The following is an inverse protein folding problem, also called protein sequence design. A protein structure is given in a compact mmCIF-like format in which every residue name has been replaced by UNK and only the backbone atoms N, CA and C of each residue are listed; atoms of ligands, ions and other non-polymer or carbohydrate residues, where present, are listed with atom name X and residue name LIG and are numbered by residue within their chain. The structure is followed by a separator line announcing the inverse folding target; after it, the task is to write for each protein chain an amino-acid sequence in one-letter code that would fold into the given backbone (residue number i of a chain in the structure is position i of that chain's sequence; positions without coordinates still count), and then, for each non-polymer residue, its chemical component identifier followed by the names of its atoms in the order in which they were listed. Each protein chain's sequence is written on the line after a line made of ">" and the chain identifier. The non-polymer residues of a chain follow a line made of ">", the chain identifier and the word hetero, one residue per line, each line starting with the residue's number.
data_IF_909294363751
#
_entry.id   IF_909294363751
#
_cell.length_a   1.000
_cell.length_b   1.000
_cell.length_c   1.000
_cell.angle_alpha   90.00
_cell.angle_beta   90.00
_cell.angle_gamma   90.00
#
_symmetry.space_group_name_H-M   'P 1'
#
loop_
_entity.id
_entity.type
_entity.pdbx_description
1 polymer ?
#
# COMPACT_ATOMS: atom_id res chain seq x y z
N UNK A 1 4.44 2.78 -19.56
CA UNK A 1 4.50 2.75 -18.35
C UNK A 1 4.64 4.36 -17.77
N UNK A 2 6.15 5.25 -18.62
CA UNK A 2 6.24 6.99 -18.37
C UNK A 2 5.14 7.70 -18.53
N UNK A 3 4.31 7.38 -19.97
CA UNK A 3 3.08 8.17 -20.31
C UNK A 3 2.15 8.38 -19.13
N UNK A 4 1.39 7.28 -18.90
CA UNK A 4 0.40 6.50 -17.84
C UNK A 4 0.68 7.34 -16.56
N UNK A 5 1.65 7.54 -15.93
CA UNK A 5 2.00 7.90 -15.07
C UNK A 5 2.34 9.60 -15.06
N UNK A 6 2.52 10.37 -16.02
CA UNK A 6 2.57 11.67 -16.07
C UNK A 6 0.55 12.37 -16.32
N UNK A 7 0.12 11.39 -17.03
CA UNK A 7 -1.00 11.74 -17.28
C UNK A 7 -2.10 11.99 -15.71
N UNK A 8 -2.14 10.37 -15.09
CA UNK A 8 -2.17 10.65 -13.61
C UNK A 8 -2.30 11.44 -12.92
N UNK A 9 -0.66 12.43 -12.82
CA UNK A 9 -0.13 13.33 -11.94
C UNK A 9 -1.18 14.89 -12.69
N UNK A 10 -1.15 15.00 -14.00
CA UNK A 10 -1.67 15.79 -14.72
C UNK A 10 -3.24 16.02 -13.99
N UNK A 11 -4.37 14.79 -14.06
CA UNK A 11 -5.61 14.71 -14.22
C UNK A 11 -5.74 14.52 -12.58
N UNK A 12 -4.54 14.47 -11.74
CA UNK A 12 -5.14 14.85 -10.29
C UNK A 12 -4.82 16.13 -10.11
N UNK A 13 -3.80 17.31 -10.41
CA UNK A 13 -3.48 18.23 -10.94
C UNK A 13 -4.73 19.22 -10.88
N UNK A 14 -5.69 18.48 -11.51
CA UNK A 14 -6.61 19.29 -12.33
C UNK A 14 -7.93 19.03 -11.86
N UNK A 15 -7.78 17.71 -11.31
CA UNK A 15 -9.33 17.39 -10.06
C UNK A 15 -9.31 18.57 -8.91
N UNK A 16 -7.82 18.98 -8.47
CA UNK A 16 -7.52 19.38 -7.43
C UNK A 16 -7.54 21.11 -7.02
N UNK A 17 -7.42 21.42 -8.84
CA UNK A 17 -7.47 22.78 -9.22
C UNK A 17 -9.18 22.94 -9.39
N UNK A 18 -9.82 22.20 -9.86
CA UNK A 18 -10.89 22.82 -10.07
C UNK A 18 -12.07 22.40 -8.71
N UNK A 19 -11.68 21.88 -8.14
CA UNK A 19 -12.78 21.69 -7.03
C UNK A 19 -11.93 23.31 -6.03
N UNK A 20 -11.39 24.01 -5.78
CA UNK A 20 -10.65 25.45 -5.06
C UNK A 20 -10.85 26.11 -6.07
N UNK A 21 -11.29 26.36 -7.67
CA UNK A 21 -11.61 27.38 -8.01
C UNK A 21 -13.28 27.92 -8.18
N UNK A 22 -14.11 26.76 -7.78
CA UNK A 22 -15.30 27.22 -7.56
C UNK A 22 -15.91 27.71 -6.43
N UNK A 23 -15.20 27.46 -5.28
CA UNK A 23 -16.29 28.14 -3.71
C UNK A 23 -14.98 29.72 -3.61
N UNK A 24 -14.34 30.41 -4.87
CA UNK A 24 -14.00 31.90 -4.61
C UNK A 24 -14.56 32.88 -6.19
N UNK A 25 -15.69 31.69 -6.77
CA UNK A 25 -16.38 32.81 -7.22
C UNK A 25 -17.54 33.52 -6.07
N UNK A 26 -16.79 34.20 -4.89
CA UNK A 26 -18.05 34.77 -4.25
C UNK A 26 -18.34 36.17 -5.51
N UNK A 27 -19.49 36.38 -5.84
CA UNK A 27 -19.86 37.37 -6.90
C UNK A 27 -19.69 38.69 -5.65
N UNK A 28 -18.77 39.29 -5.75
CA UNK A 28 -18.96 40.51 -5.12
C UNK A 28 -20.03 41.73 -5.70
N UNK A 29 -21.26 41.58 -4.99
CA UNK A 29 -22.37 42.55 -4.68
C UNK A 29 -22.20 43.81 -4.35
N UNK A 30 -21.21 44.42 -4.99
CA UNK A 30 -21.37 45.75 -4.37
C UNK A 30 -23.08 46.28 -4.25
N UNK A 31 -23.91 45.93 -3.52
CA UNK A 31 -25.39 47.37 -3.15
C UNK A 31 -24.94 48.62 -2.72
N UNK A 32 -24.31 49.28 -3.46
CA UNK A 32 -24.41 50.36 -2.88
C UNK A 32 -25.71 51.05 -2.62
N UNK A 33 -26.00 51.03 -1.40
CA UNK A 33 -27.28 51.18 -0.26
C UNK A 33 -27.62 52.80 -0.33
N UNK A 34 -28.12 53.18 -1.17
CA UNK A 34 -28.73 54.53 -1.12
C UNK A 34 -29.59 54.62 0.00
N UNK A 35 -28.98 54.84 1.10
CA UNK A 35 -29.85 55.28 2.76
C UNK A 35 -30.70 56.17 2.01
N UNK A 36 -31.93 55.97 1.92
CA UNK A 36 -32.97 56.61 1.83
C UNK A 36 -33.37 57.19 3.10
N UNK A 37 -33.22 57.96 3.68
CA UNK A 37 -33.46 59.04 4.98
C UNK A 37 -35.43 58.14 4.96
N UNK A 38 -35.44 57.69 5.75
CA UNK A 38 -36.89 57.37 6.31
C UNK A 38 -37.48 58.69 6.62
N UNK A 39 -38.22 59.77 6.14
CA UNK A 39 -38.67 61.12 6.25
C UNK A 39 -39.95 60.43 6.67
N UNK A 40 -40.28 60.18 7.83
CA UNK A 40 -41.75 60.16 8.13
C UNK A 40 -42.82 61.89 8.10
N UNK A 41 -43.42 61.22 6.90
CA UNK A 41 -44.71 62.36 6.72
C UNK A 41 -44.73 63.22 7.74
N UNK A 42 -44.63 64.77 8.04
CA UNK A 42 -45.45 65.26 8.97
C UNK A 42 -47.00 65.30 8.81
N UNK A 43 -47.67 65.29 10.23
CA UNK A 43 -49.08 64.82 10.02
C UNK A 43 -49.78 66.07 10.24
N UNK A 44 -50.65 66.93 9.34
CA UNK A 44 -50.81 68.41 9.16
C UNK A 44 -52.39 67.82 10.07
N UNK A 45 -52.51 68.52 11.45
CA UNK A 45 -53.36 68.41 12.01
C UNK A 45 -54.62 69.13 12.04
N UNK A 46 -53.89 70.81 11.01
CA UNK A 46 -55.35 71.19 10.79
C UNK A 46 -56.06 71.04 9.66
N UNK A 47 -55.25 70.83 8.73
CA UNK A 47 -55.75 70.27 7.67
C UNK A 47 -57.12 69.04 7.80
N UNK A 48 -56.57 68.21 8.38
CA UNK A 48 -57.42 67.11 8.70
C UNK A 48 -58.42 67.84 9.68
N UNK A 49 -57.86 68.40 10.34
CA UNK A 49 -59.22 68.81 11.27
C UNK A 49 -60.38 69.80 10.34
N UNK A 50 -59.95 70.63 9.44
CA UNK A 50 -60.80 71.23 8.90
C UNK A 50 -61.61 70.32 7.77
N UNK A 51 -60.99 68.93 7.16
CA UNK A 51 -61.65 68.42 6.56
C UNK A 51 -63.13 67.42 7.61
N UNK A 52 -62.79 66.91 8.83
CA UNK A 52 -63.61 66.39 9.64
C UNK A 52 -64.80 67.30 9.82
N UNK A 53 -64.71 69.16 10.19
CA UNK A 53 -65.62 69.30 10.40
C UNK A 53 -66.56 70.19 9.10
N UNK A 54 -65.49 70.11 7.86
CA UNK A 54 -66.78 69.50 6.99
C UNK A 54 -67.56 68.69 6.30
N UNK A 55 -66.76 67.19 7.00
CA UNK A 55 -67.72 66.41 7.39
C UNK A 55 -69.16 66.23 8.41
N UNK A 56 -68.99 67.11 8.76
CA UNK A 56 -70.04 67.26 9.91
C UNK A 56 -69.72 67.01 11.54
N UNK A 57 -68.29 66.81 11.59
CA UNK A 57 -67.88 66.94 13.05
C UNK A 57 -67.75 68.39 13.95
N UNK A 58 -68.16 68.51 15.04
CA UNK A 58 -68.06 69.31 15.72
C UNK A 58 -66.44 69.94 15.81
N UNK A 59 -65.79 71.07 16.15
CA UNK A 59 -64.60 71.37 16.37
C UNK A 59 -63.86 70.88 17.64
N UNK A 60 -64.85 70.50 18.34
CA UNK A 60 -64.53 69.69 19.64
C UNK A 60 -63.95 67.64 19.56
N UNK A 61 -64.94 67.77 18.51
CA UNK A 61 -64.93 65.95 18.40
C UNK A 61 -63.66 65.90 17.18
N UNK A 62 -63.42 66.57 16.58
CA UNK A 62 -62.43 66.39 15.42
C UNK A 62 -60.85 66.57 15.70
N UNK A 63 -60.59 67.64 16.96
CA UNK A 63 -59.63 67.87 17.80
C UNK A 63 -59.43 66.31 18.17
N UNK A 64 -60.81 65.73 19.19
CA UNK A 64 -60.52 64.35 20.07
C UNK A 64 -59.76 63.21 18.99
N UNK A 65 -60.69 63.41 17.57
CA UNK A 65 -60.56 62.42 17.05
C UNK A 65 -58.70 62.42 16.14
N UNK A 66 -58.06 63.54 16.46
CA UNK A 66 -56.92 64.05 15.69
C UNK A 66 -56.00 63.05 17.10
N UNK A 67 -56.02 63.52 18.67
CA UNK A 67 -55.48 63.41 19.83
C UNK A 67 -55.52 61.83 19.90
N UNK A 68 -56.49 60.94 19.35
CA UNK A 68 -56.48 59.44 19.48
C UNK A 68 -55.81 59.22 18.10
N UNK A 69 -56.04 59.86 16.96
CA UNK A 69 -54.76 59.16 16.04
C UNK A 69 -53.67 59.38 16.50
N UNK A 70 -53.21 60.96 16.94
CA UNK A 70 -51.98 60.83 17.39
C UNK A 70 -51.08 59.79 18.23
N UNK A 71 -51.86 59.31 18.79
CA UNK A 71 -51.85 58.59 20.17
C UNK A 71 -51.56 56.74 19.89
N UNK A 72 -52.16 56.27 18.40
CA UNK A 72 -52.16 55.45 18.03
C UNK A 72 -50.89 55.56 16.79
N UNK A 73 -50.59 56.84 16.18
CA UNK A 73 -49.34 56.76 15.37
C UNK A 73 -48.06 57.07 16.27
N UNK A 74 -48.27 57.30 17.39
CA UNK A 74 -46.57 57.40 18.60
C UNK A 74 -46.47 56.26 18.70
N UNK A 75 -47.58 55.43 18.92
CA UNK A 75 -47.32 53.74 19.73
C UNK A 75 -46.99 52.96 18.60
N UNK A 76 -47.39 53.06 17.17
CA UNK A 76 -47.29 52.40 15.77
C UNK A 76 -45.76 52.71 15.43
N UNK A 77 -45.52 54.16 15.75
CA UNK A 77 -44.11 54.67 15.05
C UNK A 77 -43.02 53.69 16.66
N UNK A 78 -43.02 54.16 17.35
CA UNK A 78 -42.32 53.30 18.77
C UNK A 78 -42.46 51.74 18.30
N UNK A 79 -43.35 51.41 18.18
CA UNK A 79 -43.32 50.02 17.67
C UNK A 79 -42.61 49.33 16.29
N UNK A 80 -42.60 50.38 15.47
CA UNK A 80 -41.79 49.85 14.06
C UNK A 80 -40.27 50.06 14.36
N UNK A 81 -40.04 51.16 15.03
CA UNK A 81 -38.72 51.94 15.24
C UNK A 81 -37.94 51.06 16.52
N UNK A 82 -38.69 49.86 17.54
CA UNK A 82 -37.95 49.34 18.27
C UNK A 82 -37.67 48.00 17.62
N UNK A 83 -38.35 47.35 16.23
CA UNK A 83 -38.08 46.24 15.43
C UNK A 83 -37.11 46.75 14.49
N UNK A 84 -36.24 47.67 14.05
CA UNK A 84 -35.70 48.63 13.57
C UNK A 84 -34.51 48.41 14.41
N UNK A 85 -33.47 47.36 13.71
CA UNK A 85 -32.19 47.37 13.96
C UNK A 85 -31.62 48.46 13.63
N UNK A 86 -30.50 49.29 14.90
CA UNK A 86 -29.82 50.28 14.37
C UNK A 86 -28.90 49.83 13.17
N UNK A 87 -28.52 50.97 11.99
CA UNK A 87 -27.43 50.54 11.15
C UNK A 87 -26.07 50.56 11.65
N UNK A 88 -25.56 51.08 12.97
CA UNK A 88 -24.41 50.66 13.77
C UNK A 88 -25.17 49.15 14.40
N UNK A 89 -25.45 48.22 14.83
CA UNK A 89 -25.43 47.35 14.74
C UNK A 89 -25.72 46.58 13.94
N UNK A 90 -26.40 46.55 12.78
CA UNK A 90 -26.09 45.49 11.57
C UNK A 90 -24.31 45.71 11.58
N UNK A 91 -23.77 46.84 11.11
CA UNK A 91 -22.62 47.23 10.93
C UNK A 91 -21.49 46.35 11.98
N UNK A 92 -22.05 46.04 13.04
CA UNK A 92 -20.78 45.49 13.96
C UNK A 92 -21.29 44.00 13.90
N UNK A 93 -22.37 43.73 13.57
CA UNK A 93 -23.04 42.29 13.13
C UNK A 93 -21.98 42.04 12.00
N UNK A 94 -21.96 42.50 10.99
CA UNK A 94 -21.31 42.72 9.74
C UNK A 94 -19.79 42.08 9.80
N UNK A 95 -19.13 43.36 10.64
CA UNK A 95 -17.90 42.84 10.92
C UNK A 95 -17.69 42.10 11.72
N UNK A 96 -18.06 41.43 12.83
CA UNK A 96 -18.17 40.03 13.26
C UNK A 96 -18.17 39.08 12.73
N UNK A 97 -19.31 38.81 11.84
CA UNK A 97 -19.03 37.78 10.60
C UNK A 97 -17.80 37.85 9.94
N UNK A 98 -17.32 39.29 9.18
CA UNK A 98 -15.91 39.23 8.63
C UNK A 98 -14.80 38.58 9.18
N UNK A 99 -14.90 39.03 10.33
CA UNK A 99 -13.53 38.35 11.62
C UNK A 99 -13.84 37.02 11.26
N UNK A 100 -14.78 36.32 12.07
CA UNK A 100 -15.23 35.22 12.34
C UNK A 100 -14.74 33.82 10.89
N UNK A 101 -15.01 35.24 9.57
CA UNK A 101 -14.97 34.32 8.17
C UNK A 101 -13.56 34.57 7.97
N UNK A 102 -12.93 35.49 8.40
CA UNK A 102 -11.09 35.58 8.43
C UNK A 102 -10.50 34.27 8.92
N UNK A 103 -11.16 33.98 10.41
CA UNK A 103 -10.20 32.97 11.02
C UNK A 103 -10.82 31.61 10.82
N UNK A 104 -12.20 31.05 10.29
CA UNK A 104 -12.12 30.22 9.89
C UNK A 104 -11.60 30.02 8.33
N UNK A 105 -11.21 30.68 7.57
CA UNK A 105 -10.31 30.47 6.20
C UNK A 105 -8.74 30.38 6.61
N UNK A 106 -8.35 30.73 7.64
CA UNK A 106 -6.93 30.78 8.37
C UNK A 106 -7.24 29.82 8.71
N UNK A 107 -8.01 29.10 9.51
CA UNK A 107 -8.13 27.54 10.33
C UNK A 107 -7.87 26.44 9.09
N UNK A 108 -8.65 27.00 8.22
CA UNK A 108 -8.93 25.44 7.01
C UNK A 108 -7.32 26.08 5.93
N UNK A 109 -6.63 27.30 6.25
CA UNK A 109 -5.54 27.05 5.34
C UNK A 109 -4.87 26.16 6.44
N UNK A 110 -4.49 26.65 7.36
CA UNK A 110 -3.45 25.96 8.11
C UNK A 110 -3.73 24.37 8.82
N UNK A 111 -5.12 23.70 8.54
CA UNK A 111 -5.22 22.20 8.30
C UNK A 111 -4.82 21.97 7.03
N UNK A 112 -5.38 22.19 5.92
CA UNK A 112 -4.70 21.82 4.46
C UNK A 112 -3.12 22.16 4.45
N UNK A 113 -2.32 22.98 5.11
CA UNK A 113 -0.97 22.94 5.38
C UNK A 113 -0.26 21.71 6.08
N UNK A 114 -0.83 21.50 7.48
CA UNK A 114 -1.05 20.23 7.97
C UNK A 114 -1.24 19.04 7.38
N UNK A 115 -2.30 18.67 6.99
CA UNK A 115 -2.80 17.40 6.61
C UNK A 115 -1.25 17.18 4.90
N UNK A 116 -1.09 18.37 4.10
CA UNK A 116 -0.26 18.44 3.21
C UNK A 116 1.22 18.11 3.85
N UNK A 117 1.74 18.59 4.80
CA UNK A 117 2.78 17.93 5.69
C UNK A 117 2.96 16.53 5.95
N UNK A 118 1.72 15.87 6.80
CA UNK A 118 1.22 15.24 7.27
C UNK A 118 1.99 13.93 6.32
N UNK A 119 0.94 13.75 5.48
CA UNK A 119 1.41 13.32 4.35
C UNK A 119 2.41 13.15 3.61
N UNK A 120 2.82 14.61 2.83
CA UNK A 120 4.43 13.72 2.71
C UNK A 120 5.30 13.29 3.57
N UNK A 121 5.14 13.33 4.93
CA UNK A 121 6.31 13.07 5.63
C UNK A 121 5.70 11.50 6.05
N UNK A 122 4.43 11.10 5.81
CA UNK A 122 4.54 9.54 5.68
C UNK A 122 4.88 9.34 4.66
N UNK A 123 4.66 9.56 3.68
CA UNK A 123 4.96 9.56 1.86
C UNK A 123 6.46 9.32 1.80
N UNK A 124 7.80 10.35 2.42
CA UNK A 124 8.84 10.36 2.41
C UNK A 124 9.30 8.78 3.64
N UNK A 125 8.52 8.98 4.19
CA UNK A 125 9.05 7.60 5.58
C UNK A 125 8.88 6.25 4.67
N UNK A 126 7.49 6.01 4.22
CA UNK A 126 7.57 4.99 3.45
C UNK A 126 8.10 4.92 2.28
N UNK A 127 8.55 5.25 1.68
CA UNK A 127 9.79 5.57 0.81
C UNK A 127 11.03 4.93 1.62
N UNK A 128 11.32 5.36 2.29
CA UNK A 128 12.37 5.12 2.71
C UNK A 128 12.43 3.50 3.51
N UNK A 129 11.64 2.99 3.74
CA UNK A 129 11.13 2.14 4.53
C UNK A 129 11.02 0.59 2.99
N UNK A 130 10.11 1.12 2.12
CA UNK A 130 10.34 0.43 0.98
C UNK A 130 11.79 0.20 0.19
N UNK A 131 12.78 1.18 0.19
CA UNK A 131 14.23 1.21 0.31
C UNK A 131 15.12 0.15 1.33
N UNK A 132 14.55 0.04 2.25
CA UNK A 132 15.14 -0.46 3.37
C UNK A 132 15.06 -2.09 3.07
N UNK A 133 13.77 -2.56 3.09
CA UNK A 133 12.93 -4.01 2.43
C UNK A 133 13.75 -4.41 0.96
N UNK A 134 13.92 -3.62 0.09
CA UNK A 134 14.66 -4.25 -0.84
C UNK A 134 16.02 -4.20 -0.82
N UNK A 135 15.92 -3.48 -0.26
CA UNK A 135 18.54 -3.77 0.15
C UNK A 135 18.10 -5.40 1.03
N UNK A 136 17.52 -5.32 2.04
CA UNK A 136 17.33 -6.55 2.61
C UNK A 136 16.93 -7.86 1.58
N UNK A 137 15.71 -7.52 1.18
CA UNK A 137 15.64 -8.60 -0.02
C UNK A 137 16.69 -9.16 -0.61
N UNK A 138 17.57 -8.07 -1.35
CA UNK A 138 18.88 -7.89 -2.33
C UNK A 138 19.71 -9.18 -1.49
N UNK A 139 20.06 -8.42 -0.09
CA UNK A 139 20.76 -8.87 0.87
C UNK A 139 20.90 -10.70 0.71
N UNK A 140 19.37 -10.79 1.24
CA UNK A 140 19.13 -12.20 1.58
C UNK A 140 19.06 -13.21 0.07
N UNK A 141 18.40 -12.27 -0.61
CA UNK A 141 18.40 -13.42 -2.48
C UNK A 141 19.83 -13.60 -2.64
N UNK A 142 21.16 -12.80 -2.27
CA UNK A 142 22.59 -13.22 -2.27
C UNK A 142 22.92 -14.32 -1.62
N UNK A 143 22.62 -14.16 -0.14
CA UNK A 143 23.01 -14.65 1.01
C UNK A 143 22.58 -16.62 -0.12
N UNK A 144 21.09 -16.18 -0.12
CA UNK A 144 20.40 -17.65 -0.23
C UNK A 144 21.05 -18.00 -1.18
N UNK A 145 21.70 -17.33 -2.37
CA UNK A 145 21.97 -17.72 -3.79
C UNK A 145 23.14 -18.66 -3.66
N UNK A 146 24.36 -17.74 -3.14
CA UNK A 146 25.37 -18.69 -2.56
C UNK A 146 25.33 -19.77 -1.30
N UNK A 147 24.29 -19.85 -0.46
CA UNK A 147 24.06 -20.49 0.11
C UNK A 147 23.85 -22.29 -0.47
N UNK A 148 22.94 -21.87 -1.88
CA UNK A 148 22.59 -22.67 -2.76
C UNK A 148 23.75 -23.58 -3.87
N UNK A 149 24.70 -21.71 -4.21
CA UNK A 149 25.66 -22.90 -5.08
C UNK A 149 26.60 -23.59 -4.24
N UNK A 150 26.94 -23.60 -2.65
CA UNK A 150 27.59 -24.27 -1.58
C UNK A 150 27.02 -25.48 -1.69
N UNK A 151 25.61 -25.72 -1.44
CA UNK A 151 25.41 -27.04 -1.60
C UNK A 151 25.67 -28.15 -2.96
N UNK A 152 25.40 -27.14 -4.02
CA UNK A 152 25.15 -27.99 -4.77
C UNK A 152 26.68 -28.29 -5.42
N UNK A 153 28.25 -27.65 -4.65
CA UNK A 153 29.63 -27.48 -5.19
C UNK A 153 29.51 -28.90 -3.69
N UNK A 154 29.11 -28.96 -2.61
CA UNK A 154 29.49 -29.56 -1.81
C UNK A 154 28.69 -31.48 -2.31
N UNK A 155 27.47 -31.61 -2.51
CA UNK A 155 26.77 -32.00 -3.16
C UNK A 155 27.43 -32.91 -4.36
N UNK A 156 27.96 -32.23 -5.03
CA UNK A 156 28.97 -32.53 -6.40
C UNK A 156 30.14 -33.35 -5.74
N UNK A 157 30.86 -32.42 -4.66
CA UNK A 157 31.92 -33.59 -3.94
C UNK A 157 31.55 -34.91 -3.47
N UNK A 158 30.31 -34.69 -2.63
CA UNK A 158 29.72 -36.20 -1.99
C UNK A 158 29.52 -36.87 -3.09
N UNK A 159 29.04 -36.90 -3.94
CA UNK A 159 28.47 -37.76 -5.52
C UNK A 159 30.02 -38.26 -5.89
N UNK A 160 31.05 -37.60 -6.15
CA UNK A 160 32.20 -37.67 -6.94
C UNK A 160 32.93 -39.30 -6.14
N UNK A 161 33.07 -38.72 -4.61
CA UNK A 161 33.64 -39.68 -3.46
C UNK A 161 32.91 -40.60 -3.47
N UNK A 162 31.61 -40.49 -3.33
CA UNK A 162 30.57 -42.12 -3.49
C UNK A 162 31.14 -42.82 -4.80
N UNK A 163 31.11 -42.19 -5.98
CA UNK A 163 31.38 -42.54 -7.31
C UNK A 163 33.10 -43.36 -6.99
N UNK A 164 33.74 -42.57 -6.50
CA UNK A 164 35.37 -42.94 -6.71
C UNK A 164 35.49 -44.45 -5.44
N UNK A 165 34.63 -44.42 -4.47
CA UNK A 165 34.30 -45.69 -3.56
C UNK A 165 33.66 -46.86 -3.83
N UNK A 166 32.72 -46.45 -4.88
CA UNK A 166 31.86 -47.70 -5.92
C UNK A 166 32.84 -47.69 -6.84
N UNK A 167 34.11 -47.63 -7.63
CA UNK A 167 34.72 -47.65 -8.34
C UNK A 167 35.80 -48.41 -7.53
N UNK A 168 36.67 -48.57 -6.73
CA UNK A 168 37.35 -48.98 -5.96
C UNK A 168 36.79 -50.29 -5.54
N UNK A 169 35.58 -49.98 -4.74
CA UNK A 169 34.54 -52.07 -4.72
C UNK A 169 35.04 -52.45 -5.94
N UNK A 170 34.20 -52.02 -6.73
CA UNK A 170 34.27 -52.58 -8.24
C UNK A 170 35.46 -53.29 -8.60
N UNK A 171 36.25 -52.52 -8.30
CA UNK A 171 38.00 -53.22 -9.03
C UNK A 171 38.54 -53.91 -7.72
N UNK A 172 38.47 -54.36 -6.57
CA UNK A 172 38.42 -54.47 -5.81
C UNK A 172 37.69 -56.22 -6.16
N UNK A 173 36.36 -56.39 -6.53
CA UNK A 173 36.01 -57.43 -6.34
C UNK A 173 36.12 -58.36 -7.75
N UNK A 174 36.49 -57.44 -8.85
CA UNK A 174 37.17 -57.46 -10.32
C UNK A 174 38.49 -58.62 -9.90
N UNK A 175 39.65 -58.10 -9.24
CA UNK A 175 40.87 -58.54 -8.81
C UNK A 175 40.57 -59.93 -8.14
N UNK A 176 39.26 -59.82 -7.33
CA UNK A 176 39.09 -61.22 -6.40
C UNK A 176 38.46 -62.31 -7.23
N UNK A 177 37.83 -61.60 -8.60
CA UNK A 177 36.83 -62.78 -9.78
C UNK A 177 38.54 -63.16 -10.22
N UNK A 178 39.28 -62.04 -10.90
CA UNK A 178 40.51 -62.96 -11.40
C UNK A 178 41.81 -63.70 -10.40
N UNK A 179 41.72 -63.71 -9.68
CA UNK A 179 42.38 -64.15 -8.38
C UNK A 179 41.71 -65.87 -8.61
N UNK A 180 40.51 -65.89 -8.34
CA UNK A 180 39.73 -66.83 -8.17
C UNK A 180 39.81 -67.83 -9.46
N UNK A 181 39.43 -66.78 -10.91
CA UNK A 181 40.16 -67.80 -12.34
C UNK A 181 40.95 -68.38 -12.42
N UNK A 182 42.52 -67.65 -12.04
CA UNK A 182 44.00 -68.32 -11.80
C UNK A 182 44.02 -69.27 -10.92
N UNK A 183 43.48 -69.62 -9.38
CA UNK A 183 43.40 -70.51 -8.72
C UNK A 183 42.68 -71.49 -8.99
N UNK A 184 41.66 -71.42 -10.19
CA UNK A 184 40.62 -72.57 -10.78
C UNK A 184 41.87 -73.29 -11.66
N UNK A 185 41.96 -72.24 -12.57
CA UNK A 185 43.29 -72.89 -13.81
C UNK A 185 43.81 -73.78 -13.05
N UNK A 186 44.84 -73.23 -12.01
CA UNK A 186 45.69 -73.92 -11.16
C UNK A 186 45.34 -75.26 -11.20
N UNK A 187 44.06 -75.40 -10.52
CA UNK A 187 43.77 -76.70 -10.05
C UNK A 187 43.35 -77.39 -11.10
N UNK A 188 43.07 -76.73 -12.41
CA UNK A 188 42.90 -77.62 -13.05
C UNK A 188 44.10 -78.13 -14.22
N UNK A 189 45.01 -77.71 -14.45
CA UNK A 189 46.44 -77.74 -14.63
C UNK A 189 46.94 -78.85 -13.39
N UNK A 190 46.85 -78.87 -12.22
CA UNK A 190 47.46 -79.61 -11.07
C UNK A 190 46.52 -81.17 -11.62
N UNK A 191 45.20 -80.75 -11.77
CA UNK A 191 44.69 -82.26 -11.95
C UNK A 191 44.91 -83.25 -13.22
N UNK A 192 45.18 -82.68 -14.12
CA UNK A 192 45.70 -83.00 -15.61
C UNK A 192 47.32 -83.34 -15.42
N UNK A 193 48.17 -83.13 -14.41
CA UNK A 193 49.21 -83.91 -14.24
C UNK A 193 49.02 -85.03 -12.89
N UNK A 194 47.70 -84.71 -12.28
CA UNK A 194 47.38 -85.75 -10.95
C UNK A 194 47.17 -87.28 -12.14
N UNK A 195 46.58 -86.81 -13.11
CA UNK A 195 45.95 -87.87 -13.96
C UNK A 195 46.71 -88.36 -14.79
N UNK A 196 48.38 -87.60 -15.27
CA UNK A 196 49.34 -88.26 -15.80
C UNK A 196 50.10 -89.18 -14.91
N UNK A 197 50.14 -88.82 -13.49
CA UNK A 197 50.94 -89.62 -12.87
C UNK A 197 50.18 -91.21 -12.57
N UNK A 198 48.69 -90.84 -12.45
CA UNK A 198 48.06 -92.35 -12.00
C UNK A 198 48.39 -93.14 -13.29
N UNK A 199 48.28 -92.34 -14.63
CA UNK A 199 48.41 -93.04 -15.62
C UNK A 199 50.01 -93.69 -15.62
N UNK A 200 50.81 -93.46 -15.52
CA UNK A 200 52.20 -93.54 -15.24
C UNK A 200 52.60 -94.51 -14.31
N UNK A 201 51.79 -94.70 -13.11
CA UNK A 201 51.55 -95.55 -11.62
C UNK A 201 51.39 -96.67 -12.42
N UNK A 202 49.64 -96.55 -13.03
CA UNK A 202 49.52 -98.14 -13.63
C UNK A 202 49.81 -98.61 -14.36
N UNK A 203 50.45 -98.43 -14.97
CA UNK A 203 51.69 -98.75 -16.21
C UNK A 203 52.54 -99.29 -15.91
N UNK A 204 53.21 -98.83 -14.95
CA UNK A 204 53.96 -99.23 -14.01
C UNK A 204 53.91 -100.25 -13.18
N UNK A 205 52.93 -100.34 -12.44
CA UNK A 205 52.26 -101.31 -11.67
C UNK A 205 51.69 -102.48 -12.75
N UNK A 206 51.54 -102.64 -13.57
CA UNK A 206 50.95 -103.33 -14.28
C UNK A 206 52.03 -104.51 -14.98
N UNK A 207 53.02 -103.19 -15.19
CA UNK A 207 54.68 -103.86 -16.25
C UNK A 207 55.29 -105.07 -14.64
N UNK A 208 54.88 -104.44 -13.27
CA UNK A 208 55.56 -104.98 -12.57
C UNK A 208 55.11 -106.39 -12.05
N UNK A 209 53.98 -106.39 -11.85
CA UNK A 209 53.01 -107.72 -11.84
C UNK A 209 53.15 -108.75 -13.22
N UNK A 210 53.27 -107.94 -14.54
CA UNK A 210 53.66 -109.13 -16.24
C UNK A 210 55.05 -109.77 -15.51
N UNK A 211 55.81 -108.81 -14.93
CA UNK A 211 57.90 -109.57 -14.76
C UNK A 211 57.52 -109.88 -13.63
N UNK A 212 56.57 -109.81 -12.75
CA UNK A 212 56.97 -111.05 -11.25
C UNK A 212 56.34 -112.03 -11.69
N UNK A 213 54.90 -112.29 -12.33
CA UNK A 213 54.56 -113.34 -13.13
C UNK A 213 55.16 -114.22 -13.83
N UNK A 214 55.87 -113.70 -14.57
CA UNK A 214 57.37 -114.73 -15.77
C UNK A 214 58.54 -114.75 -14.61
N UNK A 215 58.99 -113.84 -13.75
CA UNK A 215 59.81 -114.54 -13.07
C UNK A 215 59.50 -115.80 -12.42
N UNK A 216 58.22 -115.91 -11.57
CA UNK A 216 57.47 -116.70 -11.27
C UNK A 216 57.54 -118.30 -11.70
N UNK A 217 57.07 -118.30 -13.00
CA UNK A 217 56.98 -119.18 -14.08
C UNK A 217 58.67 -119.67 -14.71
N UNK A 218 59.54 -118.89 -14.41
CA UNK A 218 60.75 -119.26 -14.69
C UNK A 218 61.80 -119.81 -13.84
#
# INVERSE_FOLDING_TARGET
>A
MASTYNSIKTDFCRLYSTHNARWLRTRASTSTGATKKFQIPFFDAERFARLLEKEGFSATQAKAVIQALDDVVDESTANVTNDLVSKAEQEKTITRYKEDFSKLKQEIQQMERRDVEEVKTANERLKAEIEKLKKTLREELVRSQAGVRLDLNLDKGRIRDETIEQHNRLQQTDDKIENEIQTLKRQMEGIKLQILQYMIGTITGAGTLVLGYIHFFT
#
